data_IF_278618867547
#
_entry.id   IF_278618867547
#
_cell.length_a   1.000
_cell.length_b   1.000
_cell.length_c   1.000
_cell.angle_alpha   90.00
_cell.angle_beta   90.00
_cell.angle_gamma   90.00
#
_symmetry.space_group_name_H-M   'P 1'
#
loop_
_entity.id
_entity.type
_entity.pdbx_description
1 polymer ?
#
# COMPACT_ATOMS: atom_id res chain seq x y z
N UNK A 1 20.73 11.77 -17.93
CA UNK A 1 21.46 12.63 -16.92
C UNK A 1 23.07 12.88 -17.07
N UNK A 2 23.81 13.67 -17.17
CA UNK A 2 24.98 14.10 -17.08
C UNK A 2 25.70 13.89 -16.18
N UNK A 3 26.36 12.60 -16.03
CA UNK A 3 27.26 12.66 -14.66
C UNK A 3 26.16 10.95 -14.23
N UNK A 4 26.78 10.22 -13.65
CA UNK A 4 26.75 8.96 -12.83
C UNK A 4 25.43 9.18 -11.55
N UNK A 5 25.25 10.80 -11.09
CA UNK A 5 24.17 11.01 -10.04
C UNK A 5 23.82 11.84 -10.27
N UNK A 6 22.82 12.79 -9.79
CA UNK A 6 22.17 13.54 -9.67
C UNK A 6 21.69 13.87 -8.01
N UNK A 7 21.75 15.20 -7.41
CA UNK A 7 21.03 15.66 -6.14
C UNK A 7 20.06 16.19 -6.29
N UNK A 8 18.73 15.60 -5.89
CA UNK A 8 17.20 16.35 -6.34
C UNK A 8 16.87 17.02 -4.92
N UNK A 9 17.29 18.28 -5.02
CA UNK A 9 16.03 18.99 -3.58
C UNK A 9 14.92 18.98 -3.79
N UNK A 10 14.13 18.66 -2.67
CA UNK A 10 12.85 18.89 -2.62
C UNK A 10 12.30 18.01 -3.57
N UNK A 11 12.61 17.00 -3.71
CA UNK A 11 12.20 15.51 -5.01
C UNK A 11 10.36 15.50 -4.50
N UNK A 12 10.69 15.26 -2.73
CA UNK A 12 9.06 15.55 -2.72
C UNK A 12 8.81 16.91 -1.54
N UNK A 13 8.17 17.24 -0.62
CA UNK A 13 7.91 18.17 0.39
C UNK A 13 8.41 17.38 1.51
N UNK A 14 8.98 18.15 2.53
CA UNK A 14 9.37 17.85 3.97
C UNK A 14 8.50 17.28 4.58
N UNK A 15 6.68 18.11 4.61
CA UNK A 15 5.41 17.53 5.10
C UNK A 15 5.07 15.87 4.45
N UNK A 16 5.18 15.77 3.19
CA UNK A 16 4.70 14.55 2.71
C UNK A 16 6.23 13.29 2.72
N UNK A 17 7.62 13.54 3.11
CA UNK A 17 8.36 12.79 3.43
C UNK A 17 8.42 12.26 4.61
N UNK A 18 7.78 12.91 6.02
CA UNK A 18 7.45 12.97 6.85
C UNK A 18 6.04 12.03 7.37
N UNK A 19 5.11 12.16 6.62
CA UNK A 19 4.06 11.56 6.34
C UNK A 19 4.29 9.81 6.59
N UNK A 20 5.50 9.80 5.12
CA UNK A 20 5.64 8.63 4.93
C UNK A 20 6.01 8.08 5.48
N UNK A 21 7.62 8.65 6.60
CA UNK A 21 8.21 8.30 7.35
C UNK A 21 7.49 7.25 8.46
N UNK A 22 6.55 8.04 9.34
CA UNK A 22 5.69 8.09 10.03
C UNK A 22 4.67 6.75 9.74
N UNK A 23 4.53 6.06 8.54
CA UNK A 23 3.99 5.43 7.90
C UNK A 23 4.86 4.04 7.86
N UNK A 24 5.61 4.26 7.56
CA UNK A 24 7.44 3.29 8.19
C UNK A 24 7.70 2.76 8.83
N UNK A 25 7.33 3.50 9.72
CA UNK A 25 7.68 3.32 11.69
C UNK A 25 6.75 2.50 12.34
N UNK A 26 5.31 2.72 11.69
CA UNK A 26 4.01 2.16 12.60
C UNK A 26 4.05 0.55 11.74
N UNK A 27 4.75 0.69 10.53
CA UNK A 27 4.75 -0.83 9.63
C UNK A 27 5.62 -1.95 10.63
N UNK A 28 5.33 -3.09 11.17
CA UNK A 28 5.62 -4.38 11.83
C UNK A 28 6.89 -4.51 11.40
N UNK A 29 7.74 -4.46 12.23
CA UNK A 29 9.22 -4.79 12.03
C UNK A 29 9.53 -5.91 11.67
N UNK A 30 10.49 -5.94 10.42
CA UNK A 30 11.29 -6.93 10.29
C UNK A 30 12.88 -7.01 10.66
N UNK A 31 13.34 -8.08 11.28
CA UNK A 31 14.51 -8.54 12.56
C UNK A 31 15.39 -8.55 10.66
N UNK A 32 16.53 -7.14 11.31
CA UNK A 32 17.60 -7.81 10.78
C UNK A 32 17.78 -7.70 9.15
N UNK A 33 18.32 -6.52 8.64
CA UNK A 33 19.41 -6.03 7.27
C UNK A 33 20.65 -6.47 7.77
N UNK A 34 21.18 -7.65 7.16
CA UNK A 34 22.33 -8.08 6.97
C UNK A 34 23.51 -7.45 5.97
N UNK A 35 22.97 -6.53 4.99
CA UNK A 35 23.78 -5.43 4.55
C UNK A 35 23.86 -4.16 5.63
N UNK A 36 23.06 -3.73 6.57
CA UNK A 36 22.96 -2.46 7.68
C UNK A 36 22.59 -3.12 8.65
N UNK A 37 23.59 -3.25 9.31
CA UNK A 37 23.40 -3.64 10.95
C UNK A 37 22.89 -2.40 11.18
N UNK A 38 21.99 -2.66 12.48
CA UNK A 38 21.43 -1.72 13.35
C UNK A 38 19.80 -0.99 12.56
N UNK A 39 19.68 -1.87 11.67
CA UNK A 39 18.59 -0.94 11.04
C UNK A 39 17.52 -1.89 10.62
N UNK A 40 16.22 -1.90 10.46
CA UNK A 40 14.67 -2.13 10.06
C UNK A 40 14.83 -2.06 8.88
N UNK A 41 14.08 -3.26 7.78
CA UNK A 41 13.83 -3.37 6.66
C UNK A 41 12.55 -3.54 5.82
N UNK A 42 12.25 -2.61 5.29
CA UNK A 42 11.20 -3.20 4.47
C UNK A 42 11.12 -3.08 3.06
N UNK A 43 10.52 -4.53 2.47
CA UNK A 43 10.97 -4.87 0.65
C UNK A 43 9.10 -4.34 0.39
N UNK A 44 8.99 -3.49 -0.30
CA UNK A 44 7.48 -3.12 -1.34
C UNK A 44 6.55 -2.45 -0.11
N UNK A 45 6.88 -1.71 0.51
CA UNK A 45 5.93 -0.96 1.39
C UNK A 45 4.91 -0.10 0.42
N UNK A 46 3.22 -0.82 0.55
CA UNK A 46 2.05 -0.30 -0.30
C UNK A 46 2.43 1.87 -0.31
N UNK A 47 2.92 2.25 0.22
CA UNK A 47 3.36 3.53 0.56
C UNK A 47 4.11 4.11 -0.14
N UNK A 48 5.85 2.84 -0.18
CA UNK A 48 6.56 3.44 -1.14
C UNK A 48 6.12 3.39 -2.52
N UNK A 49 5.48 2.09 -2.85
CA UNK A 49 5.41 1.57 -3.97
C UNK A 49 4.31 2.94 -4.67
N UNK A 50 3.14 3.54 -3.71
CA UNK A 50 2.62 4.78 -4.26
C UNK A 50 3.96 5.65 -5.19
N UNK A 51 4.75 5.77 -3.85
CA UNK A 51 5.61 7.29 -4.34
C UNK A 51 6.26 6.74 -5.42
N UNK A 52 6.74 5.38 -5.66
CA UNK A 52 7.78 4.72 -6.60
C UNK A 52 6.94 5.04 -8.22
N UNK A 53 5.40 4.84 -8.10
CA UNK A 53 4.49 4.90 -9.18
C UNK A 53 4.62 6.43 -9.46
N UNK A 54 4.28 7.24 -8.20
CA UNK A 54 4.52 8.53 -8.83
C UNK A 54 5.58 9.63 -9.36
N UNK A 55 6.31 9.15 -8.75
CA UNK A 55 7.64 9.64 -9.18
C UNK A 55 7.92 9.50 -10.93
N UNK A 56 7.69 8.31 -11.18
CA UNK A 56 8.40 7.42 -12.07
C UNK A 56 8.51 8.21 -13.62
N UNK A 57 7.60 9.23 -13.81
CA UNK A 57 8.32 10.10 -14.92
C UNK A 57 8.55 11.14 -14.55
N UNK A 58 8.79 12.10 -13.61
CA UNK A 58 9.51 13.06 -12.67
C UNK A 58 11.03 12.27 -12.93
N UNK A 59 11.20 10.88 -12.36
CA UNK A 59 12.95 10.84 -12.11
C UNK A 59 12.92 10.28 -13.70
N UNK A 60 12.07 9.60 -14.46
CA UNK A 60 12.71 9.68 -15.92
C UNK A 60 12.76 10.78 -16.67
N UNK A 61 12.33 12.21 -16.55
CA UNK A 61 12.71 13.27 -16.85
C UNK A 61 14.04 13.47 -16.45
N UNK A 62 14.37 13.39 -15.40
CA UNK A 62 15.72 13.61 -14.33
C UNK A 62 16.54 12.93 -15.12
N UNK A 63 16.55 11.61 -15.27
CA UNK A 63 17.34 10.38 -16.09
C UNK A 63 17.83 10.68 -17.23
N UNK A 64 17.01 11.27 -18.21
CA UNK A 64 17.15 11.57 -19.44
C UNK A 64 16.70 10.26 -20.05
N UNK A 65 15.88 9.39 -19.84
CA UNK A 65 15.52 8.42 -19.87
C UNK A 65 14.30 7.64 -19.96
N UNK A 66 13.06 7.06 -20.45
CA UNK A 66 12.06 6.01 -20.30
C UNK A 66 12.36 4.88 -19.54
N UNK A 67 12.02 5.61 -17.92
CA UNK A 67 12.07 4.62 -16.80
C UNK A 67 10.93 3.51 -17.00
N UNK A 68 11.44 1.91 -15.85
CA UNK A 68 10.15 1.49 -15.63
C UNK A 68 10.87 0.95 -14.33
N UNK A 69 9.23 1.10 -13.26
CA UNK A 69 9.98 1.15 -12.16
C UNK A 69 10.13 -0.61 -11.36
N UNK A 70 10.94 -0.87 -10.68
CA UNK A 70 11.19 -2.37 -10.63
C UNK A 70 10.75 -2.52 -9.04
N UNK A 71 11.51 -1.94 -7.93
CA UNK A 71 10.54 -2.52 -6.90
C UNK A 71 10.85 -1.33 -5.57
N UNK A 72 10.44 -1.07 -4.35
CA UNK A 72 11.41 -0.14 -3.04
C UNK A 72 11.79 -1.12 -2.19
N UNK A 73 12.41 -0.31 -1.44
CA UNK A 73 12.91 -0.54 -0.33
C UNK A 73 13.23 0.59 0.62
N UNK A 74 13.38 0.25 1.70
CA UNK A 74 12.90 1.25 3.04
C UNK A 74 14.17 0.97 4.14
N UNK A 75 14.41 1.58 4.96
CA UNK A 75 15.00 1.39 6.06
C UNK A 75 14.77 2.36 6.96
N UNK A 76 14.40 1.85 8.81
CA UNK A 76 14.81 2.65 9.46
C UNK A 76 16.13 2.29 10.04
N UNK A 77 17.24 3.36 10.16
CA UNK A 77 18.30 3.12 9.85
C UNK A 77 18.68 3.82 11.57
N UNK A 78 19.23 3.19 12.84
CA UNK A 78 19.79 3.72 14.05
C UNK A 78 21.03 3.91 14.37
N UNK A 79 21.63 4.26 15.53
CA UNK A 79 23.18 4.48 16.11
C UNK A 79 23.64 3.51 15.34
N UNK A 80 24.67 3.79 14.75
CA UNK A 80 25.86 2.71 14.63
C UNK A 80 25.40 1.70 13.01
N UNK A 81 24.22 2.35 12.23
CA UNK A 81 24.04 1.79 11.62
C UNK A 81 25.19 2.01 10.47
N UNK A 82 25.64 1.95 9.39
CA UNK A 82 26.78 2.02 8.14
C UNK A 82 26.11 1.15 7.10
N UNK A 83 26.95 1.33 6.00
CA UNK A 83 26.83 1.09 5.09
C UNK A 83 27.96 0.94 3.82
N UNK A 84 28.43 -0.42 3.47
CA UNK A 84 29.98 -0.62 3.68
C UNK A 84 29.50 -0.12 2.36
N UNK A 85 30.82 0.21 0.72
CA UNK A 85 31.37 0.56 -0.05
C UNK A 85 30.75 -0.46 -0.98
N UNK A 86 29.71 -0.71 -2.40
CA UNK A 86 29.16 -1.40 -3.03
C UNK A 86 28.48 -0.71 -4.64
N UNK A 87 28.49 -1.66 -5.37
CA UNK A 87 27.37 -1.41 -6.15
C UNK A 87 26.08 -2.11 -6.84
N UNK A 88 24.98 -1.74 -6.85
CA UNK A 88 23.59 -2.24 -7.10
C UNK A 88 23.47 -3.65 -7.94
N UNK A 89 22.85 -4.00 -7.97
CA UNK A 89 21.47 -5.35 -8.55
C UNK A 89 21.74 -4.93 -9.78
N UNK A 90 21.13 -5.01 -11.01
CA UNK A 90 20.60 -5.04 -12.28
C UNK A 90 19.01 -4.32 -11.85
N UNK A 91 17.98 -4.55 -11.24
CA UNK A 91 17.06 -3.72 -10.96
C UNK A 91 16.85 -3.56 -10.10
N UNK A 92 18.41 -2.29 -9.90
CA UNK A 92 18.39 -0.84 -9.60
C UNK A 92 19.45 -0.32 -10.32
N UNK A 93 19.33 -0.75 -11.42
CA UNK A 93 20.17 0.32 -12.48
C UNK A 93 19.81 1.87 -12.39
N UNK A 94 18.82 2.09 -12.27
CA UNK A 94 18.78 3.17 -11.69
C UNK A 94 17.84 3.66 -10.40
N UNK A 95 18.39 4.28 -9.54
CA UNK A 95 18.30 4.41 -8.27
C UNK A 95 17.54 5.75 -7.75
N UNK A 96 16.51 5.78 -6.75
CA UNK A 96 16.99 7.21 -5.95
C UNK A 96 16.68 7.19 -4.25
N UNK A 97 17.78 7.24 -3.70
CA UNK A 97 17.59 7.25 -2.55
C UNK A 97 16.96 8.83 -1.93
N UNK A 98 16.26 8.40 -1.03
CA UNK A 98 15.01 9.45 -0.70
C UNK A 98 14.98 9.76 0.82
N UNK A 99 15.82 11.01 1.42
CA UNK A 99 15.76 10.46 3.16
C UNK A 99 13.94 11.31 3.10
N UNK A 100 13.24 10.74 4.19
CA UNK A 100 12.11 10.65 4.40
C UNK A 100 11.99 11.74 5.96
N UNK A 101 12.86 11.04 6.88
CA UNK A 101 13.27 11.97 8.14
C UNK A 101 14.60 11.27 8.88
N UNK A 102 15.01 12.59 9.68
CA UNK A 102 16.35 12.16 10.10
C UNK A 102 16.24 13.00 11.44
N UNK A 103 17.35 12.56 12.60
CA UNK A 103 17.39 13.40 13.97
C UNK A 103 19.23 13.90 13.60
N UNK A 104 19.76 13.29 13.10
CA UNK A 104 20.85 14.02 12.41
C UNK A 104 21.16 13.76 10.96
N UNK A 105 22.15 14.67 10.28
CA UNK A 105 22.92 14.66 9.25
C UNK A 105 23.69 13.39 8.97
N UNK A 106 23.16 12.67 7.99
CA UNK A 106 23.98 11.16 7.48
C UNK A 106 24.32 11.44 6.10
N UNK A 107 25.85 11.32 6.10
CA UNK A 107 26.00 11.79 4.52
C UNK A 107 26.20 10.24 3.90
N UNK A 108 25.93 10.25 2.94
CA UNK A 108 25.84 9.22 1.71
C UNK A 108 27.18 10.03 0.38
N UNK A 109 27.99 8.69 0.09
CA UNK A 109 29.42 8.84 -0.62
C UNK A 109 28.95 8.22 -2.09
N UNK A 110 28.73 9.43 -2.94
CA UNK A 110 28.62 9.22 -4.50
C UNK A 110 30.05 8.43 -5.37
N UNK A 111 30.61 8.05 -4.96
CA UNK A 111 32.47 7.45 -5.12
C UNK A 111 32.76 7.93 -4.09
N UNK A 112 33.77 8.94 -4.77
CA UNK A 112 34.35 9.67 -3.63
C UNK A 112 33.96 11.30 -3.11
N UNK A 113 32.64 11.74 -3.75
CA UNK A 113 32.16 12.75 -3.54
C UNK A 113 31.04 12.25 -2.58
N UNK A 114 30.94 13.32 -1.28
CA UNK A 114 30.04 12.66 -0.03
C UNK A 114 28.66 14.14 -0.29
N UNK A 115 27.20 13.80 -0.58
CA UNK A 115 26.04 14.31 -0.31
C UNK A 115 25.36 13.92 0.85
N UNK A 116 25.07 15.53 1.91
CA UNK A 116 23.93 14.96 2.64
C UNK A 116 22.72 15.30 1.89
N UNK A 117 21.57 14.88 2.83
CA UNK A 117 20.16 14.80 2.16
C UNK A 117 19.43 15.63 3.43
N UNK A 118 18.32 16.62 3.40
CA UNK A 118 17.23 16.48 4.13
C UNK A 118 16.31 16.14 3.71
N UNK A 119 14.93 16.18 4.66
CA UNK A 119 13.73 15.23 4.24
C UNK A 119 13.07 15.78 3.06
N UNK A 120 12.88 15.21 2.25
CA UNK A 120 12.10 15.33 1.08
C UNK A 120 13.62 15.42 -0.09
N UNK A 121 14.92 15.48 0.19
CA UNK A 121 15.95 15.30 -0.44
C UNK A 121 15.95 14.09 -1.06
N UNK A 122 15.96 13.79 -2.34
CA UNK A 122 16.76 12.95 -3.42
C UNK A 122 18.04 12.76 -3.91
N UNK A 123 18.99 11.70 -4.10
CA UNK A 123 20.08 11.14 -4.65
C UNK A 123 19.23 10.19 -5.77
N UNK A 124 19.37 10.88 -7.15
CA UNK A 124 18.81 9.58 -8.39
C UNK A 124 20.59 9.52 -8.63
N UNK A 125 20.82 7.97 -9.14
CA UNK A 125 22.24 7.72 -9.49
C UNK A 125 21.74 5.93 -10.40
N UNK A 126 23.13 6.06 -11.11
CA UNK A 126 22.99 4.79 -11.18
C UNK A 126 23.51 3.54 -10.74
N UNK A 127 22.85 2.67 -9.92
CA UNK A 127 23.19 1.82 -8.50
C UNK A 127 24.34 0.82 -9.34
N UNK A 128 24.25 0.50 -10.56
CA UNK A 128 25.34 -1.08 -11.29
C UNK A 128 26.53 -0.31 -11.49
N UNK A 129 26.38 1.04 -11.45
CA UNK A 129 27.66 2.27 -12.29
C UNK A 129 28.80 2.63 -11.13
N UNK A 130 27.79 3.35 -10.13
CA UNK A 130 28.34 3.72 -9.15
C UNK A 130 28.54 2.92 -7.41
N UNK A 131 29.68 3.04 -7.20
CA UNK A 131 29.95 2.60 -5.63
C UNK A 131 29.62 3.54 -5.36
N UNK A 132 28.56 3.17 -4.43
CA UNK A 132 28.22 4.42 -3.23
C UNK A 132 27.85 3.57 -1.47
N UNK A 133 28.52 4.53 -0.50
CA UNK A 133 28.24 4.14 0.92
C UNK A 133 27.84 5.33 1.66
N UNK A 134 27.57 4.39 3.40
CA UNK A 134 27.50 5.69 4.48
C UNK A 134 28.25 4.90 5.33
N UNK A 135 29.23 6.31 6.34
CA UNK A 135 29.78 5.90 7.00
C UNK A 135 29.10 5.57 8.33
N UNK A 136 29.37 4.74 9.23
CA UNK A 136 28.85 4.78 10.32
C UNK A 136 27.58 6.01 11.15
N UNK A 137 26.66 5.63 11.10
CA UNK A 137 24.98 6.86 11.56
C UNK A 137 25.49 6.84 13.16
N UNK A 138 25.90 8.10 13.80
CA UNK A 138 25.98 9.43 14.74
C UNK A 138 24.34 9.33 15.62
N UNK A 139 23.72 9.56 14.87
CA UNK A 139 22.62 9.79 15.17
C UNK A 139 21.44 9.10 15.88
N UNK A 140 20.28 8.83 16.50
CA UNK A 140 19.32 8.31 16.73
C UNK A 140 18.42 7.42 15.71
N UNK A 141 17.81 8.07 14.57
CA UNK A 141 17.23 7.11 13.96
C UNK A 141 17.10 8.29 12.11
N UNK A 142 17.56 7.60 11.44
CA UNK A 142 17.29 7.62 10.13
C UNK A 142 16.96 7.44 8.97
N UNK A 143 15.28 7.85 8.23
CA UNK A 143 14.42 7.10 7.55
C UNK A 143 14.70 7.35 6.26
N UNK A 144 14.89 6.39 4.98
CA UNK A 144 14.78 6.29 3.86
C UNK A 144 13.79 5.38 3.39
N UNK A 145 14.05 5.78 2.05
CA UNK A 145 13.33 4.91 1.06
C UNK A 145 14.21 4.67 -0.24
N UNK A 146 14.45 3.72 -0.92
CA UNK A 146 15.15 3.64 -2.41
C UNK A 146 14.26 3.14 -3.02
N UNK A 147 13.86 3.81 -3.85
CA UNK A 147 12.99 3.66 -5.44
C UNK A 147 13.57 3.31 -6.75
N UNK A 148 13.54 2.24 -7.26
CA UNK A 148 14.50 1.56 -7.77
C UNK A 148 13.32 1.50 -9.12
N UNK A 149 14.89 1.63 -10.98
CA UNK A 149 14.19 1.69 -11.91
C UNK A 149 15.09 1.15 -12.35
N UNK A 150 14.07 0.80 -14.00
CA UNK A 150 15.75 0.09 -15.09
C UNK A 150 15.27 1.11 -16.45
N UNK A 151 16.28 1.48 -17.28
CA UNK A 151 15.85 2.13 -18.79
C UNK A 151 14.82 0.53 -19.88
N UNK A 152 13.88 1.35 -19.85
CA UNK A 152 12.69 0.42 -20.06
C UNK A 152 13.10 -0.10 -22.12
N UNK A 153 14.23 0.25 -22.47
CA UNK A 153 15.16 0.00 -23.47
C UNK A 153 16.73 -0.51 -23.39
N UNK A 154 17.19 -0.47 -22.15
CA UNK A 154 17.87 -0.85 -21.72
C UNK A 154 18.12 -2.30 -21.59
N UNK A 155 19.61 -3.22 -20.82
CA UNK A 155 19.86 -4.20 -20.93
C UNK A 155 19.29 -4.42 -19.67
N UNK A 156 19.07 -4.28 -18.83
CA UNK A 156 18.45 -4.45 -17.69
C UNK A 156 17.19 -4.57 -17.24
N UNK A 157 15.63 -4.14 -18.74
CA UNK A 157 14.64 -3.66 -19.24
C UNK A 157 13.84 -4.97 -18.33
N UNK A 158 14.25 -6.55 -18.47
CA UNK A 158 13.65 -7.65 -18.49
C UNK A 158 13.58 -7.74 -16.42
N UNK A 159 13.91 -6.59 -15.80
CA UNK A 159 13.95 -6.85 -14.38
C UNK A 159 12.82 -5.66 -14.13
N UNK A 160 12.16 -5.30 -14.06
CA UNK A 160 10.72 -4.69 -14.10
C UNK A 160 9.90 -5.37 -13.24
N UNK A 161 9.43 -4.34 -11.85
CA UNK A 161 8.84 -5.69 -10.73
C UNK A 161 10.11 -6.71 -10.64
N UNK A 162 11.24 -6.32 -10.45
CA UNK A 162 12.24 -7.23 -9.77
C UNK A 162 11.97 -8.92 -10.06
N UNK A 163 11.93 -8.94 -11.81
CA UNK A 163 11.51 -10.20 -12.32
C UNK A 163 9.89 -10.59 -11.41
N UNK A 164 9.29 -10.18 -10.76
CA UNK A 164 8.11 -10.82 -10.40
C UNK A 164 7.37 -10.35 -11.14
N UNK A 165 6.01 -11.72 -10.99
CA UNK A 165 4.92 -10.74 -12.19
C UNK A 165 4.35 -9.64 -11.81
N UNK A 166 4.70 -9.26 -13.02
CA UNK A 166 4.00 -7.40 -13.22
C UNK A 166 2.65 -7.21 -11.94
N UNK A 167 3.12 -6.45 -11.31
CA UNK A 167 1.90 -5.94 -10.48
C UNK A 167 1.04 -5.71 -11.55
N UNK A 168 -0.23 -6.18 -11.71
CA UNK A 168 -1.08 -6.03 -12.77
C UNK A 168 -1.41 -4.18 -12.22
N UNK A 169 -0.86 -4.02 -13.21
CA UNK A 169 -1.02 -2.08 -13.20
C UNK A 169 -1.29 -1.29 -11.60
N UNK A 170 -0.13 -1.19 -11.21
CA UNK A 170 0.09 0.07 -10.60
C UNK A 170 0.14 1.17 -11.22
N UNK A 171 -0.85 1.05 -12.61
CA UNK A 171 -1.01 2.42 -12.97
C UNK A 171 -1.99 3.65 -11.91
N UNK A 172 -1.67 4.18 -10.66
CA UNK A 172 -1.66 4.96 -10.30
C UNK A 172 -2.10 5.70 -11.58
N UNK A 173 -3.24 5.98 -12.16
CA UNK A 173 -3.35 7.42 -12.86
C UNK A 173 -3.83 8.14 -11.84
N UNK A 174 -2.68 8.77 -11.26
CA UNK A 174 -2.85 10.10 -10.76
C UNK A 174 -3.58 10.98 -12.00
N UNK A 175 -4.56 11.55 -11.78
CA UNK A 175 -5.08 12.47 -12.33
C UNK A 175 -3.91 14.07 -12.18
N UNK A 176 -3.41 14.65 -13.35
CA UNK A 176 -2.64 16.23 -13.60
C UNK A 176 -3.48 16.81 -12.16
N UNK A 177 -4.25 16.66 -11.70
CA UNK A 177 -4.22 17.46 -9.99
C UNK A 177 -3.18 17.26 -8.89
N UNK A 178 -2.70 18.63 -8.67
CA UNK A 178 -1.89 18.48 -7.41
C UNK A 178 -2.95 18.20 -5.84
N UNK A 179 -3.03 17.32 -5.59
CA UNK A 179 -3.77 16.83 -3.85
C UNK A 179 -4.78 18.22 -3.70
N UNK A 180 -6.33 18.12 -3.99
CA UNK A 180 -7.28 18.21 -2.98
C UNK A 180 -7.69 17.34 -2.60
N UNK A 181 -7.19 16.60 -1.08
CA UNK A 181 -8.46 15.64 -0.59
C UNK A 181 -8.69 14.01 -1.41
N UNK A 182 -7.68 13.39 -1.97
CA UNK A 182 -8.19 12.52 -2.59
C UNK A 182 -7.71 11.50 -1.39
N UNK A 183 -9.02 11.13 -1.13
CA UNK A 183 -8.99 9.36 -0.26
C UNK A 183 -8.50 8.46 -1.22
N UNK A 184 -7.71 7.74 -1.05
CA UNK A 184 -7.02 6.57 -1.62
C UNK A 184 -8.37 5.30 -1.70
N UNK A 185 -9.72 6.07 -0.81
CA UNK A 185 -10.79 4.81 -1.24
C UNK A 185 -12.23 5.67 -2.27
N UNK A 186 -13.47 4.97 -2.05
CA UNK A 186 -14.09 5.87 -2.59
C UNK A 186 -15.68 5.07 -1.78
N UNK A 187 -16.50 6.34 -1.78
CA UNK A 187 -17.46 5.77 -1.51
C UNK A 187 -18.95 6.32 -1.61
N UNK A 188 -19.79 5.59 -1.52
CA UNK A 188 -21.57 5.74 -1.90
C UNK A 188 -22.16 6.27 -0.85
N UNK A 189 -22.39 7.11 -0.57
CA UNK A 189 -23.05 7.04 1.00
C UNK A 189 -24.79 6.73 0.82
N UNK A 190 -25.55 5.96 1.35
CA UNK A 190 -26.57 5.16 1.69
C UNK A 190 -26.79 4.79 0.00
N UNK A 191 -25.98 4.35 -0.49
CA UNK A 191 -26.41 3.50 -1.95
C UNK A 191 -27.10 2.60 -2.18
N UNK A 192 -27.43 2.14 -0.80
CA UNK A 192 -28.06 0.75 -0.74
C UNK A 192 -29.52 1.33 0.25
N UNK A 193 -30.88 1.31 -0.20
CA UNK A 193 -31.61 2.03 0.73
C UNK A 193 -32.02 1.31 2.33
N UNK A 194 -32.31 1.67 3.39
CA UNK A 194 -32.65 1.76 4.82
C UNK A 194 -33.36 0.09 4.51
N UNK A 195 -34.08 0.46 4.27
CA UNK A 195 -35.32 -1.17 3.98
C UNK A 195 -34.90 -2.33 2.78
N UNK A 196 -33.90 -2.24 2.32
CA UNK A 196 -33.50 -2.87 1.43
C UNK A 196 -32.47 -4.00 2.64
N UNK A 197 -31.43 -3.15 3.27
CA UNK A 197 -30.23 -3.26 4.05
C UNK A 197 -31.42 -4.40 5.56
N UNK A 198 -32.33 -3.98 5.97
CA UNK A 198 -33.49 -4.25 6.74
C UNK A 198 -33.70 -5.94 6.76
N UNK A 199 -34.45 -5.50 4.97
CA UNK A 199 -34.71 -7.01 4.75
C UNK A 199 -33.65 -8.14 4.96
N UNK A 200 -32.53 -7.14 4.21
CA UNK A 200 -31.49 -8.21 3.97
C UNK A 200 -30.55 -8.30 5.42
N UNK A 201 -30.69 -7.97 6.04
CA UNK A 201 -30.37 -8.24 7.69
C UNK A 201 -30.92 -9.58 8.14
N UNK A 202 -32.81 -9.04 8.07
CA UNK A 202 -33.22 -9.83 8.25
C UNK A 202 -33.16 -11.62 7.85
N UNK A 203 -32.95 -11.70 6.89
CA UNK A 203 -33.24 -12.69 6.02
C UNK A 203 -31.46 -13.41 6.42
N UNK A 204 -30.28 -12.66 6.64
CA UNK A 204 -29.37 -13.13 7.09
C UNK A 204 -28.97 -13.41 8.38
N UNK A 205 -29.81 -13.14 9.17
CA UNK A 205 -29.48 -12.92 10.89
C UNK A 205 -30.26 -14.73 11.03
N UNK A 206 -30.94 -15.35 10.05
CA UNK A 206 -31.48 -16.72 9.83
C UNK A 206 -30.50 -17.54 9.42
N UNK A 207 -29.24 -17.34 8.75
CA UNK A 207 -28.33 -18.02 8.68
C UNK A 207 -27.07 -18.42 9.62
N UNK A 208 -26.73 -19.30 9.66
CA UNK A 208 -26.01 -20.17 10.18
C UNK A 208 -24.53 -19.47 9.76
N UNK A 209 -23.90 -18.98 10.82
CA UNK A 209 -22.73 -18.41 11.00
C UNK A 209 -21.49 -19.01 11.66
N UNK A 210 -20.07 -19.08 10.38
CA UNK A 210 -19.05 -19.69 10.97
C UNK A 210 -18.20 -18.76 11.40
N UNK A 211 -16.91 -19.39 12.36
CA UNK A 211 -15.74 -18.47 12.90
C UNK A 211 -14.69 -18.52 11.20
N UNK A 212 -14.72 -17.37 11.35
CA UNK A 212 -14.16 -16.65 10.04
C UNK A 212 -12.96 -16.91 10.09
N UNK A 213 -12.23 -17.36 8.93
CA UNK A 213 -10.45 -17.66 8.36
C UNK A 213 -9.95 -16.52 8.17
N UNK A 214 -8.28 -16.96 8.12
CA UNK A 214 -7.00 -15.88 8.10
C UNK A 214 -6.90 -17.15 7.21
N UNK A 215 -6.23 -16.07 6.01
CA UNK A 215 -5.28 -16.84 5.09
C UNK A 215 -5.89 -17.51 3.68
N UNK A 216 -5.31 -18.11 3.20
CA UNK A 216 -5.55 -18.37 1.38
C UNK A 216 -6.12 -19.76 1.63
N UNK A 217 -6.78 -20.38 0.17
CA UNK A 217 -7.64 -21.40 0.17
C UNK A 217 -6.93 -22.53 1.59
N UNK A 218 -7.68 -23.04 2.38
CA UNK A 218 -7.85 -23.89 3.53
C UNK A 218 -6.89 -22.92 4.60
N UNK A 219 -7.57 -21.76 4.95
CA UNK A 219 -7.33 -20.55 5.76
C UNK A 219 -7.32 -21.31 7.25
N UNK A 220 -6.79 -20.90 8.29
CA UNK A 220 -7.35 -21.57 9.72
C UNK A 220 -7.93 -20.52 10.56
N UNK A 221 -8.97 -20.89 11.82
CA UNK A 221 -9.09 -20.13 12.34
C UNK A 221 -7.97 -19.30 13.03
N UNK A 222 -8.04 -18.47 13.20
CA UNK A 222 -7.05 -17.64 14.15
C UNK A 222 -7.82 -16.36 15.08
N UNK A 223 -7.95 -16.29 16.20
CA UNK A 223 -8.37 -15.45 16.95
C UNK A 223 -7.23 -14.26 17.64
N UNK A 224 -6.04 -14.79 17.20
CA UNK A 224 -5.22 -13.40 17.22
C UNK A 224 -5.08 -12.21 16.63
N UNK A 225 -5.91 -12.73 15.12
CA UNK A 225 -6.06 -12.06 13.60
C UNK A 225 -7.25 -11.54 13.67
N UNK A 226 -8.15 -12.18 13.44
CA UNK A 226 -9.56 -11.90 13.44
C UNK A 226 -10.66 -12.44 14.65
N UNK A 227 -11.74 -11.96 15.21
CA UNK A 227 -12.33 -12.72 15.46
C UNK A 227 -13.98 -11.86 15.19
N UNK A 228 -14.41 -12.93 13.92
CA UNK A 228 -15.47 -12.33 13.67
C UNK A 228 -16.44 -13.99 13.28
N UNK A 229 -17.84 -13.77 12.94
CA UNK A 229 -18.74 -14.69 12.14
C UNK A 229 -19.10 -14.65 11.05
N UNK A 230 -19.03 -15.79 10.02
CA UNK A 230 -19.23 -14.90 8.41
C UNK A 230 -20.13 -16.07 7.96
N UNK A 231 -20.77 -15.83 6.95
CA UNK A 231 -21.64 -16.70 5.80
C UNK A 231 -21.25 -15.93 4.63
N UNK A 232 -21.09 -17.12 3.37
CA UNK A 232 -20.75 -16.53 2.11
C UNK A 232 -22.23 -16.94 1.51
N UNK A 233 -22.39 -16.13 0.78
CA UNK A 233 -23.79 -15.13 0.18
C UNK A 233 -23.58 -16.45 -1.12
N UNK A 234 -24.20 -17.19 -1.82
CA UNK A 234 -24.16 -17.66 -3.02
C UNK A 234 -24.80 -17.18 -3.93
N UNK A 235 -24.02 -17.15 -5.37
CA UNK A 235 -24.57 -16.54 -6.32
C UNK A 235 -25.94 -17.06 -7.25
N UNK A 236 -27.28 -17.22 -6.19
CA UNK A 236 -28.32 -17.63 -6.56
C UNK A 236 -29.31 -16.47 -6.88
N UNK A 237 -30.81 -16.99 -7.32
CA UNK A 237 -31.65 -15.57 -7.00
C UNK A 237 -31.71 -15.15 -5.85
N UNK A 238 -31.74 -15.66 -4.46
CA UNK A 238 -32.07 -14.90 -3.33
C UNK A 238 -30.82 -13.63 -3.23
N UNK A 239 -29.66 -14.07 -3.46
CA UNK A 239 -29.19 -12.65 -3.51
C UNK A 239 -28.11 -11.77 -4.71
N UNK A 240 -28.75 -12.50 -6.00
CA UNK A 240 -28.26 -11.73 -7.27
C UNK A 240 -28.55 -10.78 -7.51
N UNK A 241 -29.42 -9.76 -7.13
CA UNK A 241 -30.15 -8.41 -6.71
C UNK A 241 -28.80 -7.73 -6.24
N UNK A 242 -28.65 -8.19 -5.27
CA UNK A 242 -27.23 -7.57 -4.49
C UNK A 242 -25.88 -7.61 -4.61
N UNK A 243 -25.98 -8.72 -6.19
CA UNK A 243 -24.46 -8.95 -6.63
C UNK A 243 -24.58 -7.71 -7.68
N UNK A 244 -25.96 -7.61 -8.27
CA UNK A 244 -26.14 -6.37 -9.99
C UNK A 244 -26.13 -5.31 -9.28
N UNK A 245 -26.11 -4.93 -8.14
CA UNK A 245 -25.69 -3.60 -7.51
C UNK A 245 -24.71 -3.30 -7.08
N UNK A 246 -23.90 -4.52 -6.26
CA UNK A 246 -22.48 -4.03 -6.28
C UNK A 246 -21.67 -3.87 -7.78
N UNK A 247 -22.07 -4.89 -8.62
CA UNK A 247 -21.31 -5.32 -9.90
C UNK A 247 -21.41 -3.35 -10.64
N UNK A 248 -22.95 -2.85 -10.52
CA UNK A 248 -22.64 -1.30 -10.74
C UNK A 248 -22.11 -0.57 -10.48
N UNK A 249 -22.18 -0.41 -8.62
CA UNK A 249 -21.41 0.53 -8.22
C UNK A 249 -19.68 0.23 -8.44
N UNK A 250 -19.40 -1.28 -8.67
CA UNK A 250 -18.26 -1.30 -8.57
C UNK A 250 -17.52 -0.92 -10.42
N UNK A 251 -18.25 -0.91 -11.01
CA UNK A 251 -17.95 -0.55 -12.78
C UNK A 251 -18.44 1.22 -12.66
N UNK A 252 -18.66 1.60 -11.63
CA UNK A 252 -19.00 3.33 -11.82
C UNK A 252 -17.55 3.69 -11.29
N UNK A 253 -17.33 3.32 -9.59
CA UNK A 253 -16.14 3.74 -9.32
C UNK A 253 -14.83 3.60 -9.81
N UNK A 254 -15.27 2.29 -10.54
CA UNK A 254 -13.87 1.69 -11.35
C UNK A 254 -13.60 2.72 -12.33
N UNK A 255 -14.50 3.53 -12.93
CA UNK A 255 -14.53 3.93 -14.62
C UNK A 255 -14.43 5.25 -14.07
N UNK A 256 -14.76 6.20 -13.33
CA UNK A 256 -14.74 7.19 -12.47
C UNK A 256 -12.93 7.50 -12.07
N UNK A 257 -12.50 6.31 -11.51
CA UNK A 257 -11.30 6.82 -10.35
C UNK A 257 -10.52 5.38 -10.54
N UNK A 258 -10.34 4.62 -10.26
CA UNK A 258 -9.41 3.31 -10.67
C UNK A 258 -9.04 2.66 -12.11
N UNK A 259 -10.04 2.89 -12.82
CA UNK A 259 -9.84 2.01 -14.16
C UNK A 259 -8.88 1.03 -14.36
N UNK A 260 -8.99 0.41 -13.49
CA UNK A 260 -8.27 -1.21 -13.48
C UNK A 260 -9.04 -2.17 -14.45
N UNK A 261 -8.33 -2.55 -14.91
CA UNK A 261 -8.89 -3.74 -15.83
C UNK A 261 -9.59 -5.08 -14.94
N UNK A 262 -10.91 -4.67 -15.04
CA UNK A 262 -12.01 -5.31 -14.20
C UNK A 262 -12.33 -6.63 -15.16
N UNK A 263 -12.24 -7.97 -14.75
CA UNK A 263 -13.15 -9.01 -15.55
C UNK A 263 -14.66 -9.55 -14.81
N UNK A 264 -14.42 -9.77 -13.87
CA UNK A 264 -15.23 -9.89 -12.89
C UNK A 264 -15.58 -10.08 -11.54
N UNK A 265 -16.30 -10.55 -10.47
CA UNK A 265 -16.47 -10.53 -8.87
C UNK A 265 -16.46 -11.82 -9.18
N UNK A 266 -14.77 -12.20 -8.76
CA UNK A 266 -14.45 -13.61 -8.58
C UNK A 266 -14.98 -14.30 -7.37
N UNK A 267 -15.33 -13.84 -6.43
CA UNK A 267 -15.68 -14.30 -5.31
C UNK A 267 -16.88 -14.25 -4.50
N UNK A 268 -17.36 -14.95 -3.61
CA UNK A 268 -18.95 -14.82 -2.75
C UNK A 268 -18.84 -13.39 -2.29
N UNK A 269 -20.27 -12.76 -1.95
CA UNK A 269 -20.14 -11.64 -0.63
C UNK A 269 -20.04 -12.02 0.27
N UNK A 270 -18.88 -11.92 1.33
CA UNK A 270 -19.21 -12.21 2.87
C UNK A 270 -19.93 -11.24 3.34
N UNK A 271 -20.99 -12.29 4.28
CA UNK A 271 -21.63 -11.09 5.49
C UNK A 271 -20.65 -11.47 6.57
N UNK A 272 -20.13 -10.38 7.22
CA UNK A 272 -19.52 -10.57 8.36
C UNK A 272 -20.17 -9.75 9.70
N UNK A 273 -20.58 -10.98 11.05
CA UNK A 273 -20.71 -9.88 11.88
C UNK A 273 -19.20 -10.02 12.75
N UNK A 274 -19.16 -8.99 13.45
CA UNK A 274 -18.18 -8.33 14.71
C UNK A 274 -19.70 -8.60 15.81
N UNK A 275 -19.31 -9.18 16.75
CA UNK A 275 -19.74 -8.98 18.48
C UNK A 275 -19.29 -8.73 19.41
N UNK A 276 -19.82 -7.62 20.25
CA UNK A 276 -19.15 -6.57 21.24
C UNK A 276 -18.73 -7.49 22.67
N UNK A 277 -19.35 -9.30 22.30
CA UNK A 277 -19.41 -9.78 23.79
C UNK A 277 -18.09 -10.64 23.27
N UNK A 278 -17.86 -10.69 22.06
CA UNK A 278 -16.66 -11.39 21.81
C UNK A 278 -15.26 -10.61 21.19
N UNK A 279 -15.91 -8.95 21.45
CA UNK A 279 -14.62 -8.14 21.42
C UNK A 279 -14.33 -8.20 19.85
N UNK A 280 -15.35 -8.26 19.05
CA UNK A 280 -14.63 -8.63 17.35
C UNK A 280 -13.98 -7.70 17.11
N UNK A 281 -12.87 -8.48 16.33
CA UNK A 281 -12.28 -7.41 15.02
C UNK A 281 -11.19 -8.05 14.56
N UNK A 282 -10.39 -7.55 13.37
CA UNK A 282 -10.02 -8.21 12.14
C UNK A 282 -8.70 -7.06 12.29
N UNK A 283 -7.28 -7.61 12.56
CA UNK A 283 -6.46 -6.73 12.52
C UNK A 283 -5.96 -6.38 11.09
N UNK A 284 -4.76 -5.71 10.88
CA UNK A 284 -4.40 -5.16 10.17
C UNK A 284 -4.38 -5.82 9.10
N UNK A 285 -4.45 -6.10 7.79
CA UNK A 285 -4.51 -6.99 6.92
C UNK A 285 -4.10 -6.04 5.40
N UNK A 286 -3.63 -7.42 4.38
CA UNK A 286 -4.73 -6.68 3.17
C UNK A 286 -5.30 -7.82 2.18
N UNK A 287 -6.29 -7.43 1.65
CA UNK A 287 -7.10 -8.68 1.00
C UNK A 287 -6.42 -9.23 -0.47
N UNK A 288 -5.38 -8.73 -0.92
CA UNK A 288 -3.97 -9.34 -1.75
C UNK A 288 -3.41 -10.48 -1.06
N UNK A 289 -3.01 -11.29 -1.67
CA UNK A 289 -1.83 -12.31 -1.78
C UNK A 289 -1.72 -13.41 -2.86
N UNK A 290 -0.64 -14.25 -2.35
CA UNK A 290 -0.05 -14.49 -3.56
C UNK A 290 -1.26 -15.72 -3.94
N UNK A 291 -2.13 -16.13 -3.80
CA UNK A 291 -3.40 -17.43 -4.59
C UNK A 291 -4.39 -15.99 -4.78
N UNK A 292 -4.28 -14.85 -3.95
CA UNK A 292 -5.06 -13.92 -4.52
C UNK A 292 -4.60 -12.23 -5.65
N UNK A 293 -3.97 -12.66 -5.55
CA UNK A 293 -3.11 -11.59 -6.70
C UNK A 293 -4.12 -11.29 -7.86
N UNK A 294 -5.09 -11.90 -7.85
CA UNK A 294 -6.02 -11.02 -8.92
C UNK A 294 -7.32 -10.16 -8.23
N UNK A 295 -7.29 -9.90 -6.67
CA UNK A 295 -8.14 -8.87 -5.91
C UNK A 295 -7.55 -7.53 -6.16
N UNK A 296 -8.56 -6.33 -6.97
CA UNK A 296 -7.98 -4.88 -6.95
C UNK A 296 -8.88 -4.49 -6.65
N UNK A 297 -10.11 -4.29 -6.28
CA UNK A 297 -10.53 -3.64 -5.52
C UNK A 297 -11.38 -4.56 -4.53
N UNK A 298 -11.19 -4.34 -2.82
CA UNK A 298 -12.21 -4.81 -2.28
C UNK A 298 -13.09 -3.13 -2.06
N UNK A 299 -14.52 -3.96 -1.83
CA UNK A 299 -16.12 -3.71 -1.64
C UNK A 299 -16.32 -4.24 0.26
N UNK A 300 -16.67 -3.04 0.82
CA UNK A 300 -17.47 -2.97 2.81
C UNK A 300 -18.62 -2.09 2.12
N UNK A 301 -19.94 -2.86 2.80
CA UNK A 301 -21.19 -1.78 2.82
C UNK A 301 -21.51 -2.00 4.13
N UNK A 302 -21.91 -0.77 4.57
CA UNK A 302 -22.45 -0.60 5.88
C UNK A 302 -23.78 -1.00 6.43
N UNK A 303 -23.97 -2.42 6.92
CA UNK A 303 -25.34 -2.93 7.14
C UNK A 303 -26.01 -2.46 8.68
N UNK A 304 -24.88 -2.24 9.46
CA UNK A 304 -25.19 -1.65 11.17
C UNK A 304 -25.49 -0.16 10.70
N UNK A 305 -26.40 0.19 11.62
CA UNK A 305 -26.72 1.80 11.62
C UNK A 305 -25.54 2.36 13.10
N UNK A 306 -24.94 3.41 12.75
CA UNK A 306 -23.74 4.01 13.71
C UNK A 306 -24.10 4.35 15.09
N UNK A 307 -25.68 4.04 15.11
CA UNK A 307 -26.27 4.12 16.69
C UNK A 307 -26.51 2.27 17.59
N UNK A 308 -26.29 1.52 16.65
CA UNK A 308 -26.39 0.53 17.36
C UNK A 308 -24.98 -0.05 18.14
N UNK A 309 -23.78 0.47 17.71
CA UNK A 309 -22.87 0.04 18.35
C UNK A 309 -21.21 1.30 18.64
N UNK A 310 -20.92 0.74 19.26
CA UNK A 310 -19.44 1.42 19.50
C UNK A 310 -17.90 0.55 19.25
N UNK A 311 -17.07 1.38 17.87
CA UNK A 311 -16.09 0.33 17.83
C UNK A 311 -16.26 0.50 16.57
N UNK A 312 -15.76 -1.51 16.16
CA UNK A 312 -15.97 -1.80 14.64
C UNK A 312 -15.72 -1.48 13.68
N UNK A 313 -15.13 0.26 13.70
CA UNK A 313 -14.16 1.06 12.59
C UNK A 313 -13.73 -0.12 11.85
N UNK A 314 -14.21 0.16 10.18
CA UNK A 314 -13.09 -0.41 9.27
C UNK A 314 -12.29 0.86 9.58
N UNK A 315 -10.99 0.67 9.92
CA UNK A 315 -9.74 1.91 9.15
C UNK A 315 -8.79 1.35 7.93
N UNK A 316 -8.97 2.11 7.43
CA UNK A 316 -7.27 2.18 6.13
C UNK A 316 -6.86 2.96 6.71
N UNK A 317 -5.59 2.17 5.98
CA UNK A 317 -4.34 3.42 5.98
C UNK A 317 -4.05 3.32 4.77
N UNK A 318 -3.88 4.63 4.39
CA UNK A 318 -3.47 5.59 3.13
C UNK A 318 -2.27 6.27 3.39
N UNK A 319 -1.52 6.50 4.62
CA UNK A 319 -0.63 7.17 4.66
C UNK A 319 -0.75 7.71 5.84
N UNK A 320 -2.26 7.65 6.37
CA UNK A 320 -2.71 8.43 7.66
C UNK A 320 -3.67 7.03 7.67
N UNK A 321 -4.96 7.08 8.84
CA UNK A 321 -5.46 6.46 9.67
C UNK A 321 -6.62 7.04 9.30
N UNK A 322 -7.98 6.59 8.10
CA UNK A 322 -8.85 7.19 8.13
C UNK A 322 -10.04 6.43 8.50
N UNK A 323 -11.15 6.62 8.70
CA UNK A 323 -11.89 6.00 9.06
C UNK A 323 -13.39 6.84 7.98
N UNK A 324 -13.54 5.61 6.84
CA UNK A 324 -14.63 5.85 6.40
C UNK A 324 -16.15 5.99 6.98
N UNK A 325 -17.41 6.59 6.35
CA UNK A 325 -18.31 7.17 6.79
C UNK A 325 -19.21 6.00 6.75
N UNK A 326 -19.65 5.79 8.61
CA UNK A 326 -20.37 4.38 8.77
C UNK A 326 -21.76 3.99 8.50
N UNK A 327 -22.31 5.43 8.12
CA UNK A 327 -24.22 5.47 7.89
C UNK A 327 -24.37 4.18 6.75
N UNK A 328 -25.76 3.59 7.42
CA UNK A 328 -26.62 2.13 6.60
C UNK A 328 -26.26 2.65 5.32
N UNK A 329 -26.05 1.24 4.60
CA UNK A 329 -26.44 1.42 3.56
C UNK A 329 -25.20 1.95 2.63
N UNK A 330 -23.70 2.73 3.10
CA UNK A 330 -23.02 3.28 2.54
C UNK A 330 -22.11 2.14 2.15
N UNK A 331 -21.39 2.57 0.72
CA UNK A 331 -20.63 1.30 0.10
C UNK A 331 -19.36 1.92 0.31
N UNK A 332 -17.98 1.27 0.35
CA UNK A 332 -17.15 1.79 0.43
C UNK A 332 -16.12 0.50 -0.96
N UNK A 333 -15.60 1.18 -1.18
CA UNK A 333 -14.39 0.71 -2.05
C UNK A 333 -13.12 1.30 -2.18
N UNK A 334 -11.63 0.66 -2.16
CA UNK A 334 -11.01 0.33 -2.07
C UNK A 334 -9.89 -0.14 -2.84
N UNK A 335 -8.67 -0.50 -3.13
CA UNK A 335 -7.67 -0.88 -3.49
C UNK A 335 -7.22 -2.01 -2.08
N UNK A 336 -7.43 -3.36 -3.21
CA UNK A 336 -7.38 -4.27 -2.45
C UNK A 336 -5.65 -4.43 -1.26
N UNK A 337 -5.12 -3.64 -2.41
CA UNK A 337 -3.54 -3.88 -1.35
C UNK A 337 -3.68 -2.73 -0.45
N UNK A 338 -4.31 -1.73 -0.36
CA UNK A 338 -4.28 -1.11 1.32
C UNK A 338 -4.70 -2.00 2.43
N UNK A 339 -3.89 -1.81 2.95
CA UNK A 339 -3.60 -2.00 4.59
C UNK A 339 -5.19 -1.24 5.73
N UNK A 340 -5.62 -2.31 5.63
CA UNK A 340 -7.17 -2.44 6.67
C UNK A 340 -7.25 -3.38 7.83
N UNK A 341 -8.37 -2.54 8.91
CA UNK A 341 -8.69 -3.11 9.74
C UNK A 341 -10.09 -3.11 10.10
N UNK A 342 -10.41 -4.07 10.69
CA UNK A 342 -11.51 -3.44 11.71
C UNK A 342 -11.48 -3.53 13.19
N UNK A 343 -11.74 -2.54 14.25
CA UNK A 343 -11.29 -2.07 14.96
C UNK A 343 -11.79 -2.89 15.96
#
# INVERSE_FOLDING_TARGET
MRGLYKVVRNLISPEEAHDISDCIKKSPKNDGDTQVPNSHSYYNLPVCNILLGQLTDKVSELAGKKLRPTYTYCRVCLKGADLKPHKDRPSCEYSVTLNLSQTHPWIIFMGKRGVTQKPGDGVLYRGCDIEHSRPEFTGDEYVQVFLHYVDSEGPYRNYVYDQKVEPTQYRLVFGTDPFPNQTNYYHFIKAIPESTIDELRKNLDTKELHDAQVGDAGGTVNTSKRRSKNFWLPKTDEFIELYKVFHELIGKCNADFYQFKLTEITEQIQYTVYKSEDQGYYDWHIDMGPDKARRKLSLVCQLSDPSEYEGGELQINTGGIIVPEKEKGTVILFPSYLLHRVT
#
